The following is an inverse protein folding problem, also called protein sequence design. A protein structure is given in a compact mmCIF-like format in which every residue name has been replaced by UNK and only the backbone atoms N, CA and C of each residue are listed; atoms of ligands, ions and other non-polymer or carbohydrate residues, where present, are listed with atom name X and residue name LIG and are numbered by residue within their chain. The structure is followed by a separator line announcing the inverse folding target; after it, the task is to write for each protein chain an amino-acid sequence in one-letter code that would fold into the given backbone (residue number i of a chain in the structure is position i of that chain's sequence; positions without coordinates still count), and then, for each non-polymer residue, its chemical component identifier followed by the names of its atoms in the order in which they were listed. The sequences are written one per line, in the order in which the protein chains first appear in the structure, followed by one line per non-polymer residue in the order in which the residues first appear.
data_IF_061702956864
#
_entry.id   IF_061702956864
#
_cell.length_a   1.000
_cell.length_b   1.000
_cell.length_c   1.000
_cell.angle_alpha   90.00
_cell.angle_beta   90.00
_cell.angle_gamma   90.00
#
_symmetry.space_group_name_H-M   'P 1'
#
loop_
_entity.id
_entity.type
_entity.pdbx_description
1 polymer ?
#
# COMPACT_ATOMS: atom_id res chain seq x y z
N UNK A 1 -28.54 7.69 -41.45
CA UNK A 1 -27.41 7.97 -42.28
C UNK A 1 -26.70 9.12 -41.59
N UNK A 2 -25.85 9.06 -40.70
CA UNK A 2 -24.87 10.63 -40.74
C UNK A 2 -23.95 9.91 -40.04
N UNK A 3 -22.70 9.91 -40.67
CA UNK A 3 -21.27 9.97 -40.85
C UNK A 3 -20.67 11.19 -39.92
N UNK A 4 -19.99 10.56 -39.17
CA UNK A 4 -18.95 11.20 -38.36
C UNK A 4 -17.76 10.89 -39.46
N UNK A 5 -17.21 12.10 -39.78
CA UNK A 5 -15.61 12.08 -40.73
C UNK A 5 -14.93 11.78 -39.94
N UNK A 6 -13.20 10.82 -39.73
CA UNK A 6 -11.94 11.01 -39.58
C UNK A 6 -11.32 12.43 -39.65
N UNK A 7 -10.73 12.48 -38.42
CA UNK A 7 -9.79 13.25 -38.21
C UNK A 7 -8.68 12.23 -37.71
N UNK A 8 -7.62 12.18 -38.52
CA UNK A 8 -6.37 10.80 -37.82
C UNK A 8 -5.35 12.52 -36.97
N UNK A 9 -4.78 12.66 -36.26
CA UNK A 9 -3.92 12.83 -35.60
C UNK A 9 -3.77 13.38 -34.23
N UNK A 10 -2.54 12.99 -33.13
CA UNK A 10 -1.01 12.06 -33.56
C UNK A 10 -1.23 11.11 -32.44
N UNK A 11 -0.40 10.21 -32.97
CA UNK A 11 0.30 9.35 -32.19
C UNK A 11 1.32 10.55 -30.63
N UNK A 12 0.22 10.03 -29.69
CA UNK A 12 1.13 10.86 -28.25
C UNK A 12 1.22 10.06 -27.56
N UNK A 13 2.35 9.24 -27.43
CA UNK A 13 2.54 8.12 -25.76
C UNK A 13 1.53 8.86 -24.56
N UNK A 14 0.98 8.39 -24.33
CA UNK A 14 -0.26 8.75 -23.43
C UNK A 14 0.94 7.86 -21.85
N UNK A 15 1.23 9.23 -21.15
CA UNK A 15 2.76 8.65 -19.99
C UNK A 15 1.05 8.63 -18.87
N UNK A 16 0.69 7.55 -18.69
CA UNK A 16 0.32 7.19 -17.28
C UNK A 16 0.57 7.53 -16.31
N UNK A 17 0.38 8.52 -15.56
CA UNK A 17 0.70 8.89 -13.97
C UNK A 17 0.38 7.69 -13.09
N UNK A 18 0.15 6.71 -13.53
CA UNK A 18 0.73 5.32 -12.28
C UNK A 18 2.19 5.57 -11.26
N UNK A 19 1.99 5.03 -10.55
CA UNK A 19 2.84 5.12 -9.32
C UNK A 19 3.74 4.04 -9.87
N UNK A 20 5.01 3.77 -11.18
CA UNK A 20 5.28 2.98 -11.73
C UNK A 20 6.62 2.52 -10.76
N UNK A 21 6.66 1.51 -9.73
CA UNK A 21 7.26 0.70 -8.87
C UNK A 21 7.84 -0.34 -9.91
N UNK A 22 9.03 0.05 -10.35
CA UNK A 22 9.64 -1.31 -10.80
C UNK A 22 10.17 -1.92 -10.08
N UNK A 23 10.82 -3.07 -9.68
CA UNK A 23 11.37 -4.33 -8.80
C UNK A 23 11.92 -5.15 -9.70
N UNK A 24 13.21 -5.97 -9.57
CA UNK A 24 13.93 -6.69 -10.30
C UNK A 24 14.69 -7.63 -8.35
N UNK A 25 14.45 -8.49 -8.83
CA UNK A 25 14.99 -9.24 -7.99
C UNK A 25 16.44 -10.58 -8.50
N UNK A 26 17.43 -10.85 -7.69
CA UNK A 26 17.89 -11.66 -8.66
C UNK A 26 18.88 -12.30 -6.95
N UNK A 27 18.94 -13.78 -7.30
CA UNK A 27 19.21 -14.68 -6.49
C UNK A 27 20.79 -15.30 -6.63
N UNK A 28 21.80 -15.17 -5.86
CA UNK A 28 23.10 -15.95 -6.64
C UNK A 28 23.61 -17.18 -5.24
N UNK A 29 24.32 -18.02 -5.52
CA UNK A 29 24.62 -19.11 -4.47
C UNK A 29 26.11 -18.69 -5.03
N UNK A 30 26.90 -18.65 -4.14
CA UNK A 30 28.32 -18.85 -3.76
C UNK A 30 29.24 -19.54 -3.03
N UNK A 31 29.40 -20.82 -3.42
CA UNK A 31 30.50 -20.60 -1.93
C UNK A 31 29.50 -21.26 -0.73
N UNK A 32 28.61 -21.78 -0.93
CA UNK A 32 27.70 -21.78 0.26
C UNK A 32 26.63 -20.75 0.69
N UNK A 33 26.61 -19.77 0.55
CA UNK A 33 26.10 -18.62 0.81
C UNK A 33 25.00 -18.20 -0.26
N UNK A 34 23.71 -17.82 0.11
CA UNK A 34 23.04 -17.58 -0.71
C UNK A 34 22.58 -16.34 -0.86
N UNK A 35 22.55 -15.42 -1.72
CA UNK A 35 22.89 -13.85 -1.62
C UNK A 35 20.92 -13.51 -2.71
N UNK A 36 20.63 -12.74 -2.02
CA UNK A 36 19.10 -12.10 -2.62
C UNK A 36 19.05 -10.73 -2.68
N UNK A 37 19.34 -10.45 -3.84
CA UNK A 37 19.50 -8.81 -4.24
C UNK A 37 17.80 -8.58 -4.87
N UNK A 38 16.91 -7.59 -4.01
CA UNK A 38 16.01 -7.07 -4.59
C UNK A 38 16.38 -5.57 -4.85
N UNK A 39 15.91 -4.92 -6.27
CA UNK A 39 16.14 -3.74 -6.40
C UNK A 39 14.55 -3.05 -6.54
N UNK A 40 14.44 -2.29 -5.65
CA UNK A 40 12.73 -1.52 -6.08
C UNK A 40 13.13 0.46 -6.46
N UNK A 41 12.53 0.63 -7.59
CA UNK A 41 12.72 2.18 -8.01
C UNK A 41 11.13 2.48 -7.59
N UNK A 42 11.03 3.19 -7.06
CA UNK A 42 10.20 4.23 -6.61
C UNK A 42 10.02 5.52 -7.43
N UNK A 43 8.89 5.82 -8.45
CA UNK A 43 8.69 7.42 -8.54
C UNK A 43 7.78 8.16 -7.57
N UNK A 44 8.32 9.11 -7.20
CA UNK A 44 7.01 9.46 -6.10
C UNK A 44 6.90 11.55 -6.58
N UNK A 45 6.40 11.64 -7.31
CA UNK A 45 5.13 13.40 -7.24
C UNK A 45 5.26 14.11 -5.61
N UNK A 46 5.79 14.52 -5.20
CA UNK A 46 5.80 15.51 -4.42
C UNK A 46 4.86 16.71 -5.24
N UNK A 47 3.88 16.86 -4.67
CA UNK A 47 3.05 18.32 -5.12
C UNK A 47 3.62 19.21 -4.34
N UNK A 48 3.85 20.25 -3.68
CA UNK A 48 4.45 21.40 -3.34
C UNK A 48 3.51 22.26 -3.97
N UNK A 49 2.54 23.22 -2.65
CA UNK A 49 1.19 24.23 -2.85
C UNK A 49 2.16 25.78 -2.75
N UNK A 50 2.63 26.50 -3.34
CA UNK A 50 2.72 27.58 -3.72
C UNK A 50 1.95 28.66 -3.57
N UNK A 51 1.04 29.20 -2.39
CA UNK A 51 -0.11 30.55 -2.65
C UNK A 51 1.15 31.61 -2.55
N UNK A 52 0.68 32.59 -3.84
CA UNK A 52 0.94 33.76 -4.11
C UNK A 52 0.36 34.84 -3.29
N UNK A 53 -0.80 34.62 -2.66
CA UNK A 53 -1.73 35.41 -1.71
C UNK A 53 -3.07 36.37 -2.30
N UNK A 54 -3.11 35.48 -3.99
CA UNK A 54 -4.66 35.94 -4.79
C UNK A 54 -5.29 34.23 -4.66
N UNK A 55 -6.55 34.64 -4.66
CA UNK A 55 -7.37 33.21 -4.82
C UNK A 55 -7.95 32.19 -6.25
N UNK A 56 -6.96 33.53 -7.65
CA UNK A 56 -7.02 32.88 -8.68
C UNK A 56 -5.87 31.94 -8.53
N UNK A 57 -4.83 31.82 -8.53
CA UNK A 57 -3.12 31.59 -9.11
C UNK A 57 -2.49 30.58 -7.99
N UNK A 58 -3.49 29.46 -8.12
CA UNK A 58 -2.61 27.87 -7.78
C UNK A 58 -1.67 27.39 -8.39
N UNK A 59 -0.68 27.60 -8.80
CA UNK A 59 0.69 26.65 -10.13
C UNK A 59 1.00 25.37 -8.85
N UNK A 60 -0.02 24.25 -9.49
CA UNK A 60 0.62 23.18 -9.63
C UNK A 60 2.08 22.92 -9.88
N UNK A 61 3.29 23.22 -8.95
CA UNK A 61 4.61 22.57 -9.59
C UNK A 61 4.51 21.15 -9.01
N UNK A 62 4.42 20.08 -9.41
CA UNK A 62 5.28 18.66 -9.11
C UNK A 62 6.45 17.97 -9.00
N UNK A 63 6.95 18.22 -8.51
CA UNK A 63 8.22 17.41 -8.07
C UNK A 63 8.39 16.02 -8.26
N UNK A 64 9.09 15.34 -9.53
CA UNK A 64 9.61 14.44 -9.42
C UNK A 64 10.38 13.74 -8.72
N UNK A 65 10.61 13.00 -7.22
CA UNK A 65 11.82 12.42 -6.68
C UNK A 65 11.73 11.27 -6.95
N UNK A 66 12.99 10.18 -7.92
CA UNK A 66 12.90 8.87 -7.69
C UNK A 66 13.64 8.53 -6.61
N UNK A 67 13.35 7.32 -5.80
CA UNK A 67 14.03 6.55 -4.81
C UNK A 67 14.33 5.27 -5.14
N UNK A 68 15.48 4.62 -5.09
CA UNK A 68 15.96 3.72 -5.65
C UNK A 68 16.06 2.87 -4.63
N UNK A 69 15.69 1.79 -3.95
CA UNK A 69 15.63 1.06 -2.95
C UNK A 69 16.43 -0.72 -2.81
N UNK A 70 17.56 -0.66 -3.12
CA UNK A 70 18.41 -1.87 -2.85
C UNK A 70 18.46 -3.22 -1.94
N UNK A 71 18.24 -3.91 -1.57
CA UNK A 71 17.70 -4.90 -0.41
C UNK A 71 18.96 -6.20 -0.80
N UNK A 72 19.93 -6.47 0.15
CA UNK A 72 20.78 -7.37 0.13
C UNK A 72 20.59 -8.42 1.13
N UNK A 73 20.27 -9.43 1.30
CA UNK A 73 20.07 -10.26 1.95
C UNK A 73 21.07 -11.60 1.84
N UNK A 74 22.29 -11.72 2.66
CA UNK A 74 23.21 -12.68 2.75
C UNK A 74 23.11 -13.88 3.27
N UNK A 75 22.44 -14.80 3.04
CA UNK A 75 22.81 -15.78 4.29
C UNK A 75 23.60 -17.16 3.90
N UNK A 76 24.19 -16.93 5.40
CA UNK A 76 25.77 -17.70 5.68
C UNK A 76 24.97 -19.45 5.86
N UNK A 77 25.75 -20.30 5.13
CA UNK A 77 25.76 -21.89 5.34
C UNK A 77 25.86 -21.73 7.21
N UNK A 78 26.29 -20.93 8.11
CA UNK A 78 25.99 -21.11 9.72
C UNK A 78 24.61 -20.44 9.95
N UNK A 79 23.93 -20.52 9.18
CA UNK A 79 22.29 -19.94 9.43
C UNK A 79 22.76 -18.50 9.92
N UNK A 80 23.40 -17.45 9.87
CA UNK A 80 23.15 -16.24 9.78
C UNK A 80 22.78 -15.20 8.35
N UNK A 81 21.91 -14.26 8.82
CA UNK A 81 21.68 -13.78 7.92
C UNK A 81 21.97 -12.65 7.93
N UNK A 82 22.68 -11.46 6.87
CA UNK A 82 23.36 -10.32 6.81
C UNK A 82 22.53 -9.57 6.06
N UNK A 83 21.59 -8.54 5.90
CA UNK A 83 20.84 -7.44 5.38
C UNK A 83 21.28 -6.29 5.21
N UNK A 84 21.68 -5.95 4.28
CA UNK A 84 21.92 -4.71 3.56
C UNK A 84 20.76 -4.08 3.20
N UNK A 85 20.98 -2.81 2.90
CA UNK A 85 19.64 -1.83 2.19
C UNK A 85 20.04 -0.79 2.09
N UNK A 86 20.42 -0.11 0.89
CA UNK A 86 20.99 0.98 -0.01
C UNK A 86 19.88 1.79 -0.33
N UNK A 87 19.77 2.91 -0.05
CA UNK A 87 18.42 4.16 -0.24
C UNK A 87 19.34 5.06 -0.87
N UNK A 88 18.78 4.96 -2.53
CA UNK A 88 19.42 6.53 -3.42
C UNK A 88 18.16 7.17 -3.75
N UNK A 89 18.36 8.53 -3.39
CA UNK A 89 17.11 9.41 -4.01
C UNK A 89 17.79 10.46 -4.79
N UNK A 90 17.01 11.30 -5.95
CA UNK A 90 17.22 12.15 -7.06
C UNK A 90 17.95 13.19 -6.39
N UNK A 91 17.66 13.60 -4.96
CA UNK A 91 18.16 14.80 -4.73
C UNK A 91 19.47 14.66 -4.08
N UNK A 92 20.57 13.23 -4.21
CA UNK A 92 21.77 13.10 -4.09
C UNK A 92 21.85 12.35 -2.49
N UNK A 93 20.69 11.98 -1.67
CA UNK A 93 20.53 11.66 -0.30
C UNK A 93 21.45 10.09 -0.78
N UNK A 94 22.25 9.34 -0.04
CA UNK A 94 22.38 8.07 0.48
C UNK A 94 22.20 7.79 1.42
N UNK A 95 21.74 6.40 1.45
CA UNK A 95 21.52 6.05 2.78
C UNK A 95 21.87 4.30 2.62
N UNK A 96 22.82 3.86 3.46
CA UNK A 96 23.28 2.55 4.03
C UNK A 96 22.73 2.18 5.15
N UNK A 97 22.37 1.05 5.41
CA UNK A 97 21.71 0.30 7.13
C UNK A 97 22.18 -1.22 6.67
N UNK A 98 23.16 -1.69 7.60
CA UNK A 98 23.98 -3.13 7.64
C UNK A 98 22.74 -3.31 9.24
N UNK A 99 22.66 -4.71 8.71
CA UNK A 99 21.81 -5.20 10.23
C UNK A 99 22.33 -6.95 9.85
N UNK A 100 23.13 -7.50 10.89
CA UNK A 100 23.36 -8.54 11.22
C UNK A 100 22.42 -9.36 12.21
N UNK A 101 21.64 -10.33 11.94
CA UNK A 101 21.11 -11.47 12.79
C UNK A 101 21.68 -12.98 13.07
N UNK A 102 21.59 -13.12 14.22
CA UNK A 102 21.84 -15.11 14.05
C UNK A 102 20.56 -15.52 14.21
N UNK A 103 20.39 -16.18 13.76
CA UNK A 103 19.32 -17.95 13.59
C UNK A 103 19.10 -18.17 15.42
N UNK A 104 18.30 -17.89 16.04
CA UNK A 104 17.66 -19.03 17.20
C UNK A 104 17.36 -20.52 16.97
N UNK A 105 18.06 -21.61 17.10
CA UNK A 105 17.99 -22.90 17.40
C UNK A 105 19.01 -23.12 18.34
N UNK A 106 18.50 -23.42 19.18
CA UNK A 106 19.47 -24.72 20.21
C UNK A 106 19.99 -23.55 21.44
N UNK A 107 19.96 -24.68 22.22
CA UNK A 107 20.22 -24.66 23.96
C UNK A 107 21.79 -24.49 24.32
N UNK A 108 21.91 -23.56 25.37
CA UNK A 108 22.78 -23.74 26.38
C UNK A 108 24.49 -23.16 25.93
N UNK A 109 25.18 -22.13 26.40
CA UNK A 109 26.20 -21.97 27.24
C UNK A 109 26.64 -20.49 27.05
N UNK A 110 27.27 -20.19 28.09
CA UNK A 110 27.77 -18.73 28.51
C UNK A 110 28.64 -18.07 28.14
N UNK A 111 29.06 -16.55 27.24
CA UNK A 111 30.13 -15.97 27.68
C UNK A 111 29.73 -14.33 27.59
N UNK A 112 30.04 -13.59 28.78
CA UNK A 112 30.17 -12.26 28.34
C UNK A 112 31.32 -11.94 27.51
N UNK A 113 31.04 -10.61 26.85
CA UNK A 113 31.94 -9.75 26.16
C UNK A 113 31.57 -8.63 26.12
N UNK A 114 32.36 -7.72 26.58
CA UNK A 114 32.02 -6.37 26.69
C UNK A 114 32.65 -6.02 25.36
N UNK A 115 31.92 -4.57 25.09
CA UNK A 115 32.82 -3.54 24.71
C UNK A 115 31.88 -1.79 24.62
N UNK A 116 32.14 -1.19 25.57
CA UNK A 116 32.95 -0.03 25.31
C UNK A 116 32.67 1.15 24.76
N UNK A 117 31.67 1.39 24.68
CA UNK A 117 31.79 3.02 23.93
C UNK A 117 32.33 4.06 24.74
N UNK A 118 33.11 4.80 23.89
CA UNK A 118 34.05 5.92 24.63
C UNK A 118 33.16 7.13 23.95
N UNK A 119 32.59 7.88 24.80
CA UNK A 119 32.27 9.71 24.31
C UNK A 119 33.03 10.35 25.44
N UNK A 120 33.42 11.28 24.79
CA UNK A 120 34.11 12.19 25.41
C UNK A 120 33.37 13.20 26.12
N UNK A 121 33.28 13.64 26.84
CA UNK A 121 32.81 15.04 27.86
C UNK A 121 33.72 16.32 28.31
N UNK A 122 33.63 17.20 27.69
CA UNK A 122 32.92 18.53 28.06
C UNK A 122 33.17 19.53 28.22
N UNK A 123 33.09 21.06 27.83
CA UNK A 123 32.07 21.46 28.75
C UNK A 123 31.05 22.46 28.62
N UNK A 124 29.68 22.38 29.76
CA UNK A 124 29.15 23.59 30.18
C UNK A 124 28.88 24.59 29.95
N UNK A 125 27.82 25.51 29.34
CA UNK A 125 27.22 26.44 29.71
C UNK A 125 25.94 27.11 29.42
N UNK A 126 24.29 26.57 29.09
CA UNK A 126 23.69 27.61 28.89
C UNK A 126 22.79 26.85 30.09
N UNK A 127 21.79 27.24 30.83
CA UNK A 127 20.32 26.98 31.38
C UNK A 127 19.27 27.27 29.85
N UNK A 128 18.70 25.89 29.57
CA UNK A 128 17.30 26.84 28.94
C UNK A 128 16.63 26.02 29.48
N UNK A 129 15.22 26.78 30.04
CA UNK A 129 14.01 26.30 31.01
C UNK A 129 13.39 25.21 29.64
N UNK A 130 13.33 23.43 29.81
CA UNK A 130 12.30 22.90 29.04
C UNK A 130 11.22 23.30 30.11
N UNK A 131 10.23 23.59 28.76
CA UNK A 131 8.48 23.39 28.71
C UNK A 131 8.53 22.07 29.24
N UNK A 132 7.72 21.04 29.72
CA UNK A 132 7.49 19.43 29.58
C UNK A 132 6.64 19.27 27.91
N UNK A 133 7.67 18.73 27.91
CA UNK A 133 7.11 18.09 26.12
C UNK A 133 6.01 16.97 26.20
N UNK A 134 4.78 17.08 26.13
CA UNK A 134 3.56 16.52 25.98
C UNK A 134 3.79 14.72 25.56
N UNK A 135 2.99 14.15 26.45
CA UNK A 135 3.35 12.95 26.56
C UNK A 135 3.42 12.76 25.63
N UNK A 136 4.40 11.58 24.73
CA UNK A 136 4.78 10.98 23.84
C UNK A 136 3.39 9.58 23.84
N UNK A 137 2.74 9.64 23.27
CA UNK A 137 2.03 8.58 23.05
C UNK A 137 2.58 7.32 22.89
N UNK A 138 2.13 6.09 23.79
CA UNK A 138 2.69 4.84 23.43
C UNK A 138 2.68 4.66 22.32
N UNK A 139 3.19 3.78 21.15
CA UNK A 139 3.20 2.77 19.92
C UNK A 139 1.47 2.65 19.99
N UNK A 140 0.69 3.00 19.03
CA UNK A 140 -0.65 2.42 18.74
C UNK A 140 -0.85 0.69 18.89
N UNK A 141 -1.21 0.34 19.55
CA UNK A 141 -1.28 -1.59 19.38
C UNK A 141 -1.90 -1.59 18.23
N UNK A 142 -1.51 -2.47 17.40
CA UNK A 142 -1.88 -2.88 15.95
C UNK A 142 -3.77 -3.79 16.18
N UNK A 143 -4.62 -3.06 15.67
CA UNK A 143 -6.03 -3.17 15.09
C UNK A 143 -5.65 -4.78 15.27
N UNK A 144 -7.17 -5.31 16.10
CA UNK A 144 -7.52 -6.47 15.60
C UNK A 144 -7.88 -6.52 14.49
N UNK A 145 -8.17 -7.83 13.97
CA UNK A 145 -9.07 -8.02 12.67
C UNK A 145 -10.57 -7.44 12.82
N UNK A 146 -10.99 -7.72 13.65
CA UNK A 146 -12.60 -7.25 13.97
C UNK A 146 -12.63 -5.74 14.32
N UNK A 147 -11.25 -4.92 14.36
CA UNK A 147 -11.23 -3.56 14.19
C UNK A 147 -10.96 -3.20 12.66
N UNK A 148 -10.25 -3.94 12.41
CA UNK A 148 -9.79 -4.37 10.90
C UNK A 148 -10.56 -3.96 9.85
N UNK A 149 -11.75 -4.89 10.35
CA UNK A 149 -13.22 -4.85 9.18
C UNK A 149 -14.03 -4.31 9.52
N UNK A 150 -14.19 -3.47 10.72
CA UNK A 150 -15.08 -2.23 11.38
C UNK A 150 -14.65 -0.77 10.61
N UNK A 151 -12.98 -0.87 10.78
CA UNK A 151 -12.61 0.42 9.56
C UNK A 151 -12.75 0.12 8.03
N UNK A 152 -12.32 -1.20 7.84
CA UNK A 152 -12.85 -0.96 6.50
C UNK A 152 -14.33 -0.97 6.38
N UNK A 153 -14.92 -1.33 6.95
CA UNK A 153 -15.98 -0.61 6.28
C UNK A 153 -16.79 -0.21 7.04
N UNK A 154 -16.26 1.14 7.93
CA UNK A 154 -16.60 2.63 8.27
C UNK A 154 -16.18 3.54 6.73
N UNK A 155 -14.70 2.86 6.15
CA UNK A 155 -14.30 3.79 4.98
C UNK A 155 -15.21 3.44 3.93
N UNK A 156 -15.75 2.31 3.68
CA UNK A 156 -16.72 2.18 2.97
C UNK A 156 -17.90 3.00 2.70
N UNK A 157 -18.36 2.98 3.78
CA UNK A 157 -19.21 3.54 4.26
C UNK A 157 -19.46 5.44 3.87
N UNK A 158 -18.53 5.70 4.59
CA UNK A 158 -17.77 7.65 4.13
C UNK A 158 -18.00 7.76 2.54
N UNK A 159 -17.59 7.02 1.83
CA UNK A 159 -17.28 7.45 0.53
C UNK A 159 -18.75 6.95 -0.30
N UNK A 160 -19.39 5.60 0.01
CA UNK A 160 -20.71 5.73 -0.31
C UNK A 160 -21.43 7.29 0.30
N UNK A 161 -21.43 7.39 1.01
CA UNK A 161 -22.32 8.06 1.57
C UNK A 161 -21.97 10.31 0.68
N UNK A 162 -20.43 9.86 -0.04
CA UNK A 162 -20.43 11.14 -0.51
C UNK A 162 -21.09 11.32 -2.00
N UNK A 163 -21.11 9.70 -2.50
CA UNK A 163 -21.74 9.82 -4.16
C UNK A 163 -23.56 9.07 -3.59
N UNK A 164 -23.90 9.60 -2.35
CA UNK A 164 -25.55 9.10 -2.03
C UNK A 164 -25.88 7.80 -2.25
N UNK A 165 -25.29 6.82 -2.43
CA UNK A 165 -25.55 5.67 -2.34
C UNK A 165 -25.72 4.47 -1.00
N UNK A 166 -26.43 4.04 -0.92
CA UNK A 166 -26.69 3.44 0.75
C UNK A 166 -25.90 2.43 1.18
N UNK A 167 -25.35 2.55 2.32
CA UNK A 167 -24.47 1.85 2.93
C UNK A 167 -24.32 0.44 3.01
N UNK A 168 -23.26 -0.35 3.22
CA UNK A 168 -22.79 -1.44 3.34
C UNK A 168 -23.05 -2.03 4.35
N UNK A 169 -23.41 -3.12 4.75
CA UNK A 169 -23.53 -3.92 5.97
C UNK A 169 -22.58 -4.73 6.18
N UNK A 170 -22.16 -5.19 7.55
CA UNK A 170 -21.08 -6.23 7.50
C UNK A 170 -21.22 -7.51 7.49
N UNK A 171 -20.88 -8.27 6.57
CA UNK A 171 -21.02 -10.09 6.34
C UNK A 171 -20.11 -10.83 7.27
N UNK A 172 -20.30 -11.31 7.58
CA UNK A 172 -18.98 -12.20 8.42
C UNK A 172 -19.07 -13.77 7.89
N UNK A 173 -19.83 -13.92 6.84
CA UNK A 173 -19.88 -14.81 5.75
C UNK A 173 -18.66 -14.61 4.53
N UNK A 174 -18.68 -13.18 3.71
CA UNK A 174 -18.12 -12.59 3.35
C UNK A 174 -16.58 -12.05 3.95
N UNK A 175 -16.51 -12.09 5.09
CA UNK A 175 -15.45 -11.96 5.78
C UNK A 175 -14.55 -13.17 5.91
N UNK A 176 -15.07 -14.21 6.31
CA UNK A 176 -14.44 -15.94 6.34
C UNK A 176 -13.84 -15.95 4.86
N UNK A 177 -15.14 -15.69 3.42
CA UNK A 177 -14.38 -15.96 2.38
C UNK A 177 -13.54 -15.37 2.18
N UNK A 178 -13.37 -13.79 2.38
CA UNK A 178 -12.00 -13.13 2.25
C UNK A 178 -10.85 -13.32 2.73
N UNK A 179 -10.96 -13.84 3.65
CA UNK A 179 -9.95 -14.48 4.46
C UNK A 179 -9.06 -15.84 4.03
N UNK A 180 -9.68 -16.52 3.79
CA UNK A 180 -9.54 -18.25 3.00
C UNK A 180 -9.22 -17.74 1.81
N UNK A 181 -8.96 -16.64 1.34
CA UNK A 181 -8.47 -15.94 -0.26
C UNK A 181 -7.27 -15.23 -0.08
N UNK A 182 -7.20 -14.00 1.15
CA UNK A 182 -6.21 -13.48 1.82
C UNK A 182 -5.02 -14.55 1.98
N UNK A 183 -5.59 -15.60 2.87
CA UNK A 183 -4.41 -16.61 3.51
C UNK A 183 -3.77 -17.46 2.03
N UNK A 184 -4.53 -17.62 1.31
CA UNK A 184 -4.36 -18.65 0.14
C UNK A 184 -3.53 -17.90 -0.79
N UNK A 185 -3.47 -16.23 -0.84
CA UNK A 185 -2.45 -15.14 -1.43
C UNK A 185 -1.49 -15.44 -1.05
N UNK A 186 -1.43 -15.18 0.20
CA UNK A 186 -0.35 -15.24 1.35
C UNK A 186 0.98 -16.05 1.33
N UNK A 187 0.01 -17.40 0.95
CA UNK A 187 0.82 -18.74 1.41
C UNK A 187 1.51 -19.06 0.04
N UNK A 188 1.23 -18.53 -1.06
CA UNK A 188 1.44 -18.86 -2.23
C UNK A 188 2.60 -17.28 -2.71
N UNK A 189 2.19 -16.52 -2.02
CA UNK A 189 3.21 -15.27 -2.58
C UNK A 189 2.92 -14.25 -3.65
N UNK A 190 1.37 -14.81 -4.35
CA UNK A 190 0.92 -14.36 -5.16
C UNK A 190 -0.40 -13.22 -5.01
N UNK A 191 -0.44 -12.36 -6.02
CA UNK A 191 -1.51 -11.50 -6.21
C UNK A 191 -2.48 -11.48 -7.61
N UNK A 192 -3.58 -12.02 -7.17
CA UNK A 192 -4.50 -12.38 -8.22
C UNK A 192 -6.12 -12.74 -7.25
N UNK A 193 -6.87 -12.11 -8.57
CA UNK A 193 -8.24 -11.97 -8.10
C UNK A 193 -8.49 -13.98 -7.95
N UNK A 194 -9.52 -14.20 -7.12
CA UNK A 194 -10.24 -15.43 -6.65
C UNK A 194 -10.59 -16.00 -8.32
N UNK A 195 -10.16 -17.28 -8.42
CA UNK A 195 -11.01 -17.83 -9.89
C UNK A 195 -12.28 -18.23 -9.65
N UNK A 196 -13.12 -18.00 -10.15
CA UNK A 196 -14.56 -18.98 -9.93
C UNK A 196 -15.17 -17.61 -8.75
N UNK A 197 -15.12 -16.50 -8.91
CA UNK A 197 -15.66 -15.66 -7.87
C UNK A 197 -17.08 -15.66 -7.71
N UNK A 198 -18.08 -15.98 -6.74
CA UNK A 198 -19.26 -15.84 -6.50
C UNK A 198 -19.78 -14.35 -6.36
N UNK A 199 -18.54 -13.96 -5.54
CA UNK A 199 -18.95 -12.06 -5.17
C UNK A 199 -17.99 -11.44 -5.82
N UNK A 200 -18.02 -10.08 -5.70
CA UNK A 200 -17.56 -8.65 -6.13
C UNK A 200 -16.17 -9.20 -4.87
N UNK A 201 -15.07 -8.06 -5.78
CA UNK A 201 -13.84 -8.39 -5.24
C UNK A 201 -13.06 -7.33 -5.60
N UNK A 202 -12.37 -6.60 -4.59
CA UNK A 202 -10.89 -5.78 -4.49
C UNK A 202 -9.66 -6.58 -3.66
N UNK A 203 -8.76 -6.03 -4.30
CA UNK A 203 -7.58 -6.41 -3.40
C UNK A 203 -6.50 -5.39 -3.55
N UNK A 204 -5.66 -5.14 -2.26
CA UNK A 204 -5.29 -4.77 -1.81
C UNK A 204 -3.56 -5.14 -1.64
N UNK A 205 -2.38 -4.49 -1.73
CA UNK A 205 -1.19 -5.14 -1.62
C UNK A 205 -0.14 -3.85 -1.16
N UNK A 206 0.28 -4.05 0.08
CA UNK A 206 1.67 -3.10 0.48
C UNK A 206 2.64 -4.41 1.03
N UNK A 207 3.49 -3.65 0.95
CA UNK A 207 5.18 -4.24 1.30
C UNK A 207 5.94 -3.34 2.35
N UNK A 208 6.45 -4.23 3.73
CA UNK A 208 7.03 -3.94 4.29
C UNK A 208 7.94 -4.57 5.10
N UNK A 209 9.23 -4.33 5.05
CA UNK A 209 10.61 -4.70 5.76
C UNK A 209 10.04 -4.95 7.35
N UNK A 210 9.13 -4.16 7.82
CA UNK A 210 9.06 -4.07 9.27
C UNK A 210 7.63 -5.07 9.71
N UNK A 211 8.22 -6.05 10.52
CA UNK A 211 7.46 -7.15 10.73
C UNK A 211 5.78 -6.74 11.72
N UNK A 212 5.97 -5.51 12.10
CA UNK A 212 4.90 -4.98 13.04
C UNK A 212 4.30 -4.03 12.56
N UNK A 213 4.38 -3.85 11.28
CA UNK A 213 3.67 -2.68 10.01
C UNK A 213 2.20 -3.69 10.13
N UNK A 214 1.45 -2.64 10.11
CA UNK A 214 -0.05 -3.22 9.75
C UNK A 214 -0.72 -2.43 8.77
N UNK A 215 -1.56 -2.96 8.42
CA UNK A 215 -2.41 -2.49 6.95
C UNK A 215 -3.59 -2.20 7.51
N UNK A 216 -3.99 -0.77 7.17
CA UNK A 216 -5.39 -0.04 7.97
C UNK A 216 -6.14 -0.68 6.98
N UNK A 217 -7.94 -0.46 7.41
CA UNK A 217 -8.93 -0.72 6.78
C UNK A 217 -9.06 0.60 5.96
N UNK A 218 -8.61 2.20 6.10
CA UNK A 218 -8.43 3.02 5.66
C UNK A 218 -8.02 2.79 4.79
N UNK A 219 -6.17 2.83 4.83
CA UNK A 219 -5.17 2.62 3.57
C UNK A 219 -5.40 1.78 2.70
N UNK A 220 -6.29 0.54 2.31
CA UNK A 220 -6.88 -0.32 1.42
C UNK A 220 -8.17 0.35 0.56
N UNK A 221 -9.02 1.07 1.47
CA UNK A 221 -10.23 1.80 0.74
C UNK A 221 -9.66 3.48 0.20
N UNK A 222 -8.92 4.02 0.82
CA UNK A 222 -8.77 4.82 0.11
C UNK A 222 -7.57 4.95 -1.44
N UNK A 223 -6.95 3.60 -1.29
CA UNK A 223 -6.35 3.26 -2.68
C UNK A 223 -7.34 2.51 -3.66
N UNK A 224 -8.13 2.25 -3.10
CA UNK A 224 -9.61 2.00 -4.12
C UNK A 224 -10.08 2.77 -4.22
N UNK A 225 -10.74 4.03 -3.63
CA UNK A 225 -11.22 5.04 -4.14
C UNK A 225 -10.74 6.22 -4.92
N UNK A 226 -9.44 5.95 -4.81
CA UNK A 226 -8.68 6.96 -5.59
C UNK A 226 -8.43 6.59 -7.04
N UNK A 227 -8.99 5.53 -7.63
CA UNK A 227 -8.96 5.44 -9.14
C UNK A 227 -9.96 6.24 -9.64
N UNK A 228 -11.33 6.85 -8.77
CA UNK A 228 -12.43 7.79 -9.08
C UNK A 228 -11.65 9.02 -10.19
N UNK A 229 -10.35 9.05 -9.62
CA UNK A 229 -9.22 10.18 -10.74
C UNK A 229 -9.44 10.05 -11.97
N UNK A 230 -9.69 8.70 -12.31
CA UNK A 230 -10.02 8.33 -13.78
C UNK A 230 -10.78 8.19 -14.37
N UNK A 231 -12.19 7.91 -13.59
CA UNK A 231 -13.33 7.29 -13.90
C UNK A 231 -14.39 8.38 -14.82
N UNK A 232 -15.17 7.88 -15.55
CA UNK A 232 -16.01 8.61 -16.37
C UNK A 232 -17.23 8.75 -15.88
N UNK A 233 -18.16 9.03 -15.43
CA UNK A 233 -19.51 8.64 -14.90
C UNK A 233 -20.50 9.29 -15.84
N UNK A 234 -21.34 8.35 -16.16
CA UNK A 234 -22.57 8.40 -16.80
C UNK A 234 -22.40 7.59 -18.41
N UNK A 235 -21.23 7.21 -18.49
CA UNK A 235 -21.08 6.31 -19.42
C UNK A 235 -20.05 4.89 -18.86
N UNK A 236 -20.80 3.97 -20.06
CA UNK A 236 -20.11 2.62 -19.65
C UNK A 236 -18.24 2.46 -20.06
N UNK A 237 -17.71 2.10 -18.90
CA UNK A 237 -16.46 2.42 -19.28
C UNK A 237 -15.42 0.99 -19.99
N UNK A 238 -15.06 1.50 -21.17
CA UNK A 238 -14.54 0.80 -22.15
C UNK A 238 -13.38 -0.11 -21.42
N UNK A 239 -12.88 -0.19 -20.22
CA UNK A 239 -12.07 -1.36 -19.20
C UNK A 239 -12.26 -1.42 -17.73
N UNK A 240 -12.07 -1.90 -17.06
CA UNK A 240 -12.46 -1.84 -15.74
C UNK A 240 -10.70 -1.44 -14.80
N UNK A 241 -10.22 -0.32 -15.23
CA UNK A 241 -9.04 0.62 -14.93
C UNK A 241 -9.19 1.17 -13.70
N UNK A 242 -10.91 1.26 -13.52
CA UNK A 242 -11.09 2.28 -12.27
C UNK A 242 -12.13 1.30 -11.43
N UNK A 243 -11.85 -0.19 -11.56
CA UNK A 243 -12.84 -1.26 -11.14
C UNK A 243 -13.07 -1.20 -9.49
N UNK A 244 -11.62 -1.40 -8.85
CA UNK A 244 -11.84 -0.80 -7.49
C UNK A 244 -12.74 0.28 -7.31
N UNK A 245 -12.74 1.28 -7.54
CA UNK A 245 -13.28 2.67 -6.81
C UNK A 245 -15.07 2.15 -7.66
N UNK A 246 -15.57 1.87 -8.63
CA UNK A 246 -16.78 1.54 -8.87
C UNK A 246 -17.46 0.63 -8.22
N UNK A 247 -16.99 -0.67 -7.58
CA UNK A 247 -17.07 -1.33 -7.00
C UNK A 247 -17.52 -1.40 -5.18
N UNK A 248 -16.25 -0.18 -4.87
CA UNK A 248 -16.91 0.28 -3.69
C UNK A 248 -18.05 1.17 -3.45
N UNK A 249 -18.01 2.19 -4.35
CA UNK A 249 -19.42 2.50 -4.20
C UNK A 249 -20.19 2.14 -4.85
N UNK A 250 -20.27 0.64 -5.54
CA UNK A 250 -21.59 -0.10 -6.18
C UNK A 250 -22.68 0.27 -5.72
N UNK A 251 -23.93 0.78 -5.96
CA UNK A 251 -25.37 1.43 -5.03
C UNK A 251 -25.98 -0.18 -5.08
N UNK A 252 -25.70 -1.42 -6.11
CA UNK A 252 -26.47 -2.34 -5.58
C UNK A 252 -25.90 -3.32 -4.80
N UNK A 253 -24.42 -3.42 -4.43
CA UNK A 253 -23.93 -4.05 -3.37
C UNK A 253 -24.64 -3.57 -2.02
N UNK A 254 -24.50 -4.60 -0.98
CA UNK A 254 -25.40 -4.31 -0.28
C UNK A 254 -25.03 -4.96 1.43
N UNK A 255 -23.67 -5.67 1.50
CA UNK A 255 -22.80 -6.41 2.32
C UNK A 255 -21.67 -6.48 1.78
N UNK A 256 -20.28 -5.99 2.48
CA UNK A 256 -19.21 -6.60 2.48
C UNK A 256 -18.64 -7.36 3.78
N UNK A 257 -17.32 -8.05 3.24
CA UNK A 257 -16.59 -8.62 3.88
C UNK A 257 -15.08 -8.02 3.82
N UNK A 258 -14.27 -7.73 4.84
CA UNK A 258 -12.98 -7.87 4.35
C UNK A 258 -12.24 -8.64 5.39
N UNK A 259 -11.07 -8.91 5.04
CA UNK A 259 -9.62 -9.87 5.80
C UNK A 259 -8.41 -9.20 5.17
N UNK A 260 -7.42 -9.26 6.23
CA UNK A 260 -5.93 -9.13 6.01
C UNK A 260 -5.02 -10.39 5.93
N UNK A 261 -3.91 -10.82 4.97
CA UNK A 261 -2.64 -11.66 5.20
C UNK A 261 -1.95 -11.00 5.12
N UNK A 262 -0.51 -11.48 6.02
CA UNK A 262 0.68 -11.34 5.64
C UNK A 262 1.71 -12.11 5.39
N UNK A 263 2.42 -11.84 3.86
CA UNK A 263 2.97 -13.09 3.07
C UNK A 263 4.45 -13.53 3.88
N UNK A 264 5.12 -14.24 4.07
CA UNK A 264 6.73 -14.74 4.58
C UNK A 264 7.25 -13.62 4.01
N UNK A 265 7.24 -12.88 2.64
CA UNK A 265 8.25 -11.86 1.81
C UNK A 265 7.89 -10.17 2.18
N UNK A 266 6.87 -10.47 3.63
CA UNK A 266 6.65 -9.10 4.19
C UNK A 266 5.51 -7.97 2.80
N UNK A 267 5.25 -8.54 2.06
CA UNK A 267 3.54 -8.25 1.42
C UNK A 267 2.19 -8.34 2.63
N UNK A 268 1.75 -7.27 2.38
CA UNK A 268 0.32 -7.09 3.45
C UNK A 268 -1.21 -7.01 2.36
N UNK A 269 -1.32 -8.04 2.83
CA UNK A 269 -2.89 -8.10 1.56
C UNK A 269 -3.75 -7.69 1.88
N UNK A 270 -4.58 -7.47 1.46
CA UNK A 270 -6.17 -7.15 1.62
C UNK A 270 -7.10 -7.65 0.35
N UNK A 271 -8.25 -8.36 1.12
CA UNK A 271 -9.28 -8.62 0.17
C UNK A 271 -10.47 -8.34 0.72
N UNK A 272 -11.41 -7.74 -0.07
CA UNK A 272 -12.59 -7.38 0.29
C UNK A 272 -13.58 -7.75 -0.55
N UNK A 273 -15.07 -8.66 -0.14
CA UNK A 273 -16.04 -9.21 -0.76
C UNK A 273 -17.36 -8.18 -0.97
N UNK A 274 -17.93 -8.15 -2.08
CA UNK A 274 -18.90 -7.34 -1.88
C UNK A 274 -20.44 -8.67 -2.55
N UNK A 275 -21.47 -8.11 -2.01
CA UNK A 275 -22.76 -9.47 -2.18
C UNK A 275 -23.88 -8.06 -2.58
N UNK A 276 -24.78 -7.98 -3.36
CA UNK A 276 -24.50 -8.45 -4.90
C UNK A 276 -23.21 -7.93 -5.69
N UNK A 277 -22.50 -8.70 -6.18
CA UNK A 277 -21.11 -8.14 -7.24
C UNK A 277 -21.12 -7.17 -7.82
N UNK A 278 -19.86 -6.03 -7.94
CA UNK A 278 -20.60 -4.88 -8.91
C UNK A 278 -20.03 -5.16 -10.02
N UNK A 279 -19.28 -4.05 -10.50
CA UNK A 279 -18.84 -4.14 -12.07
C UNK A 279 -19.22 -4.89 -13.54
N UNK A 280 -20.86 -5.29 -13.39
CA UNK A 280 -21.53 -5.53 -14.42
C UNK A 280 -21.68 -4.94 -15.44
N UNK A 281 -21.09 -4.82 -16.25
CA UNK A 281 -21.26 -4.46 -18.06
C UNK A 281 -22.69 -3.97 -18.24
N UNK A 282 -22.65 -2.56 -18.15
CA UNK A 282 -24.25 -2.13 -19.24
C UNK A 282 -25.20 -1.57 -17.81
N UNK A 283 -24.34 -1.76 -16.78
CA UNK A 283 -25.11 -1.24 -15.27
C UNK A 283 -24.14 -0.13 -14.60
N UNK A 284 -22.92 0.49 -15.60
CA UNK A 284 -22.52 1.40 -14.61
C UNK A 284 -23.03 2.65 -14.53
N UNK A 285 -24.13 3.05 -15.32
CA UNK A 285 -24.46 4.51 -15.45
C UNK A 285 -25.67 4.88 -13.89
N UNK A 286 -26.24 3.61 -13.68
CA UNK A 286 -27.09 3.45 -12.43
C UNK A 286 -26.46 3.44 -10.76
N UNK A 287 -24.95 2.42 -11.60
CA UNK A 287 -24.85 1.83 -9.94
C UNK A 287 -23.79 3.04 -9.33
N UNK A 288 -23.28 3.62 -10.32
CA UNK A 288 -21.85 4.65 -10.13
C UNK A 288 -22.21 5.73 -10.27
N UNK A 289 -23.05 6.53 -9.33
CA UNK A 289 -23.21 7.97 -9.57
C UNK A 289 -22.08 8.75 -9.01
N UNK A 290 -21.86 10.27 -9.57
CA UNK A 290 -20.89 11.34 -9.25
C UNK A 290 -21.01 11.55 -7.91
N UNK A 291 -20.24 11.94 -7.24
CA UNK A 291 -20.51 12.82 -6.03
C UNK A 291 -21.79 13.72 -5.74
N UNK A 292 -22.04 13.84 -4.66
CA UNK A 292 -22.84 14.83 -4.40
C UNK A 292 -22.36 16.54 -4.63
N UNK A 293 -22.78 17.30 -5.06
CA UNK A 293 -22.37 19.12 -5.20
C UNK A 293 -23.09 19.44 -3.77
#
# INVERSE_FOLDING_TARGET
MGQCRGKEAPRGGQMSSGNHSFQQTVTRVDGGVVTTTTTRTQRIVQVSETSSGYPSDIFETGQVKRTVVTRTIKKNADGTEEVIEDIVSDDGGHQVHEKSKKGIFGFLSGKKDKSRTTVEESPKDRQAVFKPIGERKAPAKPLSDKEFRQDCLKWHNHYRAIHGVSPLKHSDELCRYAQEWADTLAKKDTFCHRPNNKYGENIYMAWSSDPTKEVTGQEAVDSWYSEIKQHQFGCEPRSLGSGHFTQVIWKASTELGSARARTATGKLIVVANYNPAGNLIGSFAQNVPPPKK
#
